data_IF_903292916327
#
_entry.id   IF_903292916327
#
_cell.length_a   1.000
_cell.length_b   1.000
_cell.length_c   1.000
_cell.angle_alpha   90.00
_cell.angle_beta   90.00
_cell.angle_gamma   90.00
#
_symmetry.space_group_name_H-M   'P 1'
#
loop_
_entity.id
_entity.type
_entity.pdbx_description
1 polymer ?
#
# COMPACT_ATOMS: atom_id res chain seq x y z
N UNK A 1 15.95 4.76 -11.95
CA UNK A 1 16.51 6.13 -12.15
C UNK A 1 17.90 5.76 -11.92
N UNK A 2 18.18 6.42 -10.62
CA UNK A 2 19.64 6.97 -10.48
C UNK A 2 20.11 5.47 -9.82
N UNK A 3 21.54 5.11 -10.07
CA UNK A 3 22.65 3.87 -9.83
C UNK A 3 21.74 2.57 -10.40
N UNK A 4 21.00 2.23 -11.34
CA UNK A 4 20.01 0.56 -11.73
C UNK A 4 20.48 1.49 -13.15
N UNK A 5 19.27 2.46 -13.72
CA UNK A 5 19.02 2.50 -15.18
C UNK A 5 19.84 3.41 -15.46
N UNK A 6 20.47 4.62 -14.81
CA UNK A 6 21.79 5.48 -15.21
C UNK A 6 22.64 5.29 -14.07
N UNK A 7 23.91 4.61 -14.50
CA UNK A 7 24.81 3.87 -13.30
C UNK A 7 25.30 5.31 -12.91
N UNK A 8 25.80 6.48 -13.22
CA UNK A 8 26.87 7.30 -12.85
C UNK A 8 25.50 8.33 -11.98
N UNK A 9 24.31 8.03 -11.87
CA UNK A 9 23.23 8.94 -11.27
C UNK A 9 23.30 9.16 -9.81
N UNK A 10 23.66 8.32 -8.86
CA UNK A 10 24.05 8.38 -7.55
C UNK A 10 25.51 9.43 -7.90
N UNK A 11 26.49 9.52 -8.67
CA UNK A 11 27.88 10.12 -8.51
C UNK A 11 26.91 11.87 -9.02
N UNK A 12 26.06 11.88 -10.02
CA UNK A 12 25.38 13.37 -9.97
C UNK A 12 24.82 13.76 -9.20
N UNK A 13 23.58 13.01 -8.56
CA UNK A 13 23.07 13.68 -7.35
C UNK A 13 23.82 13.92 -6.23
N UNK A 14 24.71 13.73 -6.35
CA UNK A 14 25.89 13.68 -4.80
C UNK A 14 27.06 14.95 -5.36
N UNK A 15 27.11 15.06 -6.40
CA UNK A 15 27.92 16.22 -7.02
C UNK A 15 27.12 17.64 -7.46
N UNK A 16 25.72 17.47 -7.55
CA UNK A 16 24.61 18.32 -7.39
C UNK A 16 24.44 18.98 -6.21
N UNK A 17 24.45 18.23 -5.46
CA UNK A 17 23.72 18.69 -4.18
C UNK A 17 25.34 19.28 -3.52
N UNK A 18 26.11 18.88 -3.81
CA UNK A 18 27.44 19.31 -3.17
C UNK A 18 27.45 20.70 -3.48
N UNK A 19 27.84 20.82 -4.89
CA UNK A 19 28.02 22.07 -5.95
C UNK A 19 26.74 23.52 -5.30
N UNK A 20 25.81 22.72 -5.76
CA UNK A 20 24.63 23.42 -4.96
C UNK A 20 24.54 23.71 -3.21
N UNK A 21 25.04 23.09 -2.73
CA UNK A 21 25.23 24.14 -1.19
C UNK A 21 26.71 24.95 -1.15
N UNK A 22 27.36 24.76 -1.87
CA UNK A 22 28.90 25.07 -1.68
C UNK A 22 29.44 26.12 -2.41
N UNK A 23 28.85 25.95 -4.15
CA UNK A 23 29.54 26.41 -4.80
C UNK A 23 28.59 28.09 -5.06
N UNK A 24 27.29 28.14 -4.88
CA UNK A 24 26.60 29.30 -5.35
C UNK A 24 25.36 29.94 -4.18
N UNK A 25 25.04 30.92 -4.08
CA UNK A 25 24.31 31.54 -3.03
C UNK A 25 22.58 31.45 -3.80
N UNK A 26 22.60 31.41 -5.20
CA UNK A 26 21.09 31.25 -5.97
C UNK A 26 19.15 31.07 -5.20
N UNK A 27 20.05 29.74 -4.19
CA UNK A 27 18.72 28.32 -4.29
C UNK A 27 19.54 28.51 -3.16
N UNK A 28 18.65 27.43 -2.59
CA UNK A 28 18.87 26.66 -0.80
C UNK A 28 17.97 25.32 -1.18
N UNK A 29 18.67 24.31 -1.29
CA UNK A 29 18.61 22.76 -0.88
C UNK A 29 17.40 22.57 0.47
N UNK A 30 16.52 22.07 0.19
CA UNK A 30 15.44 21.63 1.46
C UNK A 30 14.34 20.89 1.28
N UNK A 31 14.55 20.31 2.29
CA UNK A 31 13.21 19.15 2.40
C UNK A 31 11.91 20.18 1.97
N UNK A 32 10.79 19.42 1.66
CA UNK A 32 9.33 19.91 2.31
C UNK A 32 9.40 20.50 3.47
N UNK A 33 9.62 19.24 4.50
CA UNK A 33 9.77 19.60 6.06
C UNK A 33 10.23 21.67 6.18
N UNK A 34 11.06 21.64 5.49
CA UNK A 34 12.28 23.30 5.91
C UNK A 34 11.31 24.06 5.38
N UNK A 35 11.25 23.71 4.01
CA UNK A 35 10.32 24.65 3.23
C UNK A 35 9.11 25.08 3.81
N UNK A 36 8.22 24.20 4.35
CA UNK A 36 6.57 24.40 5.14
C UNK A 36 7.16 25.34 6.39
N UNK A 37 8.46 24.92 7.07
CA UNK A 37 8.74 25.70 8.34
C UNK A 37 8.90 27.40 8.03
N UNK A 38 9.27 27.66 6.72
CA UNK A 38 9.52 29.21 6.44
C UNK A 38 8.10 30.13 6.96
N UNK A 39 7.00 29.32 6.80
CA UNK A 39 5.90 29.90 7.20
C UNK A 39 5.37 31.21 5.80
N UNK A 40 5.57 30.64 4.76
CA UNK A 40 5.61 31.32 3.30
C UNK A 40 3.98 31.48 3.01
N UNK A 41 3.63 32.28 2.80
CA UNK A 41 1.83 32.24 2.05
C UNK A 41 1.64 31.36 0.91
N UNK A 42 0.91 30.11 1.07
CA UNK A 42 1.06 29.40 -0.34
C UNK A 42 -0.74 29.58 -0.36
N UNK A 43 -0.67 29.52 -2.43
CA UNK A 43 -2.06 29.46 -2.85
C UNK A 43 -3.01 28.27 -1.96
N UNK A 44 -3.82 28.62 -2.06
CA UNK A 44 -5.04 27.93 -1.65
C UNK A 44 -5.66 26.74 -3.28
N UNK A 45 -5.30 25.87 -3.29
CA UNK A 45 -6.10 25.51 -4.89
C UNK A 45 -6.95 24.19 -4.58
N UNK A 46 -7.96 23.64 -5.60
CA UNK A 46 -8.41 22.36 -5.21
C UNK A 46 -7.79 21.91 -6.33
N UNK A 47 -7.22 20.58 -6.29
CA UNK A 47 -6.55 19.58 -7.51
C UNK A 47 -7.40 19.11 -8.12
N UNK A 48 -7.46 18.77 -9.33
CA UNK A 48 -8.35 18.07 -10.13
C UNK A 48 -7.94 16.35 -10.28
N UNK A 49 -8.77 15.53 -10.47
CA UNK A 49 -8.38 13.92 -9.93
C UNK A 49 -7.60 14.00 -11.61
N UNK A 50 -6.12 13.46 -11.18
CA UNK A 50 -4.71 13.46 -11.68
C UNK A 50 -3.67 12.30 -11.04
N UNK A 51 -3.18 11.61 -12.30
CA UNK A 51 -1.67 10.88 -11.75
C UNK A 51 -1.00 11.53 -12.72
N UNK A 52 0.14 10.62 -11.93
CA UNK A 52 1.85 10.97 -12.98
C UNK A 52 1.77 10.19 -13.80
N UNK A 53 0.93 9.00 -14.21
CA UNK A 53 1.08 8.51 -14.96
C UNK A 53 0.87 8.73 -16.92
N UNK A 54 0.60 7.82 -17.11
CA UNK A 54 0.70 8.07 -18.94
C UNK A 54 -0.54 8.76 -18.77
N UNK A 55 -0.36 10.08 -19.41
CA UNK A 55 -1.72 11.05 -19.78
C UNK A 55 -2.36 11.26 -18.86
N UNK A 56 -1.75 11.04 -17.43
CA UNK A 56 -2.13 12.13 -15.99
C UNK A 56 -3.14 12.10 -15.42
N UNK A 57 -4.04 10.66 -16.08
CA UNK A 57 -4.93 10.34 -15.29
C UNK A 57 -5.27 8.84 -14.78
N UNK A 58 -6.08 8.27 -14.77
CA UNK A 58 -5.94 6.68 -14.77
C UNK A 58 -6.04 5.89 -15.13
N UNK A 59 -5.82 6.12 -16.88
CA UNK A 59 -5.85 5.01 -17.68
C UNK A 59 -4.44 3.83 -17.59
N UNK A 60 -3.46 3.96 -16.52
CA UNK A 60 -2.37 3.11 -16.35
C UNK A 60 -2.72 1.82 -15.35
N UNK A 61 -3.92 2.72 -14.63
CA UNK A 61 -4.29 1.84 -13.83
C UNK A 61 -5.95 0.92 -13.87
N UNK A 62 -6.61 1.55 -14.78
CA UNK A 62 -8.02 0.70 -15.12
C UNK A 62 -8.12 1.18 -16.90
N UNK A 63 -8.25 0.06 -17.04
CA UNK A 63 -8.13 0.04 -19.00
C UNK A 63 -8.22 -1.80 -19.12
N UNK A 64 -8.80 -2.01 -20.23
CA UNK A 64 -9.03 -3.18 -20.86
C UNK A 64 -8.30 -4.23 -20.48
N UNK A 65 -7.03 -4.24 -20.14
CA UNK A 65 -5.66 -5.55 -19.56
C UNK A 65 -6.27 -5.93 -17.90
N UNK A 66 -6.75 -4.55 -17.20
CA UNK A 66 -6.81 -4.45 -16.10
C UNK A 66 -8.24 -4.29 -14.91
N UNK A 67 -9.01 -3.84 -15.93
CA UNK A 67 -10.27 -3.65 -15.56
C UNK A 67 -10.90 -5.10 -14.42
N UNK A 68 -10.83 -5.89 -15.00
CA UNK A 68 -11.13 -7.10 -14.36
C UNK A 68 -10.85 -7.26 -12.97
N UNK A 69 -9.58 -6.73 -12.32
CA UNK A 69 -9.29 -7.17 -10.74
C UNK A 69 -10.30 -6.21 -9.88
N UNK A 70 -10.88 -5.19 -10.57
CA UNK A 70 -11.31 -4.11 -9.45
C UNK A 70 -12.80 -5.00 -8.73
N UNK A 71 -13.57 -5.74 -8.95
CA UNK A 71 -14.90 -6.44 -8.84
C UNK A 71 -13.90 -6.84 -7.77
N UNK A 72 -13.19 -8.12 -7.90
CA UNK A 72 -12.12 -8.80 -6.69
C UNK A 72 -12.37 -8.27 -5.54
N UNK A 73 -10.95 -6.83 -6.17
CA UNK A 73 -10.67 -6.08 -4.66
C UNK A 73 -12.04 -5.58 -3.67
N UNK A 74 -12.87 -5.33 -4.37
CA UNK A 74 -13.71 -4.19 -4.02
C UNK A 74 -14.87 -5.53 -3.09
N UNK A 75 -15.02 -6.46 -3.98
CA UNK A 75 -15.68 -7.64 -2.87
C UNK A 75 -14.90 -7.80 -1.80
N UNK A 76 -13.52 -7.79 -2.05
CA UNK A 76 -12.13 -8.04 -0.72
C UNK A 76 -12.88 -7.22 0.39
N UNK A 77 -12.15 -6.06 0.28
CA UNK A 77 -12.36 -5.01 0.66
C UNK A 77 -14.35 -5.07 1.71
N UNK A 78 -15.08 -5.02 0.92
CA UNK A 78 -16.42 -5.42 1.77
C UNK A 78 -16.31 -6.65 2.81
N UNK A 79 -15.85 -7.53 2.39
CA UNK A 79 -15.23 -8.68 3.01
C UNK A 79 -14.17 -8.38 4.06
N UNK A 80 -14.06 -7.83 4.25
CA UNK A 80 -12.90 -7.38 5.41
C UNK A 80 -12.68 -6.37 6.22
N UNK A 81 -14.29 -5.84 5.58
CA UNK A 81 -15.14 -5.14 6.49
C UNK A 81 -16.52 -5.74 7.65
N UNK A 82 -16.71 -7.10 6.38
CA UNK A 82 -17.83 -8.08 7.83
C UNK A 82 -16.81 -8.55 8.32
N UNK A 83 -15.64 -9.41 8.08
CA UNK A 83 -14.47 -10.24 9.02
C UNK A 83 -14.50 -8.99 10.40
N UNK A 84 -14.02 -7.59 10.40
CA UNK A 84 -13.85 -6.51 11.51
C UNK A 84 -14.89 -6.38 12.26
N UNK A 85 -16.34 -6.19 11.75
CA UNK A 85 -17.40 -6.26 12.43
C UNK A 85 -17.62 -7.70 13.22
N UNK A 86 -17.54 -8.36 12.21
CA UNK A 86 -17.84 -9.81 13.17
C UNK A 86 -17.47 -10.46 14.12
N UNK A 87 -16.04 -9.86 14.35
CA UNK A 87 -14.68 -10.19 15.07
C UNK A 87 -14.23 -9.06 15.59
N UNK A 88 -14.96 -7.98 16.44
CA UNK A 88 -14.46 -6.68 16.73
C UNK A 88 -13.24 -7.12 17.87
N UNK A 89 -13.25 -7.83 19.21
CA UNK A 89 -12.32 -8.14 19.99
C UNK A 89 -11.58 -9.43 19.65
N UNK A 90 -11.30 -10.05 18.20
CA UNK A 90 -10.46 -11.48 18.05
C UNK A 90 -9.38 -11.63 19.10
N UNK A 91 -8.94 -12.79 19.54
CA UNK A 91 -7.70 -12.89 20.10
C UNK A 91 -7.42 -14.31 19.57
N UNK A 92 -5.75 -14.74 19.92
CA UNK A 92 -5.12 -16.01 19.57
C UNK A 92 -5.17 -16.28 17.90
N UNK A 93 -5.44 -17.57 17.40
CA UNK A 93 -5.24 -17.55 16.17
C UNK A 93 -6.22 -16.95 15.17
N UNK A 94 -7.75 -16.53 15.49
CA UNK A 94 -8.66 -15.54 15.06
C UNK A 94 -7.94 -14.44 14.62
N UNK A 95 -6.87 -13.92 15.54
CA UNK A 95 -6.92 -12.47 15.21
C UNK A 95 -5.44 -12.71 14.28
N UNK A 96 -4.75 -13.59 14.22
CA UNK A 96 -3.76 -13.43 13.56
C UNK A 96 -4.51 -14.39 12.21
N UNK A 97 -5.45 -14.83 11.97
CA UNK A 97 -5.74 -15.15 10.44
C UNK A 97 -6.43 -13.46 10.19
N UNK A 98 -7.23 -12.80 11.65
CA UNK A 98 -7.77 -11.75 10.53
C UNK A 98 -6.32 -10.77 10.48
N UNK A 99 -5.64 -10.93 10.53
CA UNK A 99 -4.76 -10.15 10.45
C UNK A 99 -4.10 -10.21 9.24
N UNK A 100 -3.52 -11.78 8.66
CA UNK A 100 -3.33 -12.19 7.85
C UNK A 100 -4.26 -11.89 6.73
N UNK A 101 -5.34 -12.39 6.65
CA UNK A 101 -6.35 -11.53 5.46
C UNK A 101 -6.54 -10.37 5.40
N UNK A 102 -6.51 -8.92 6.34
CA UNK A 102 -5.72 -7.73 5.99
C UNK A 102 -4.60 -7.90 4.98
N UNK A 103 -3.65 -8.47 5.20
CA UNK A 103 -2.31 -8.56 4.38
C UNK A 103 -2.13 -9.48 3.23
N UNK A 104 -2.88 -10.20 2.88
CA UNK A 104 -3.67 -10.64 1.31
C UNK A 104 -4.51 -9.54 0.80
N UNK A 105 -5.44 -9.07 1.18
CA UNK A 105 -5.87 -8.11 0.49
C UNK A 105 -5.24 -6.93 0.14
N UNK A 106 -4.29 -6.18 1.04
CA UNK A 106 -3.19 -5.33 1.18
C UNK A 106 -2.19 -5.50 -0.12
N UNK A 107 -1.71 -6.58 -0.24
CA UNK A 107 -1.07 -7.19 -1.04
C UNK A 107 -1.52 -7.04 -2.01
N UNK A 108 -2.78 -8.03 -2.55
CA UNK A 108 -3.68 -7.78 -3.54
C UNK A 108 -3.90 -6.64 -4.29
N UNK A 109 -3.70 -5.59 -3.83
CA UNK A 109 -4.19 -4.04 -3.73
C UNK A 109 -3.41 -3.30 -4.10
N UNK A 110 -1.89 -3.84 -4.28
CA UNK A 110 -0.52 -3.10 -5.03
C UNK A 110 -0.81 -2.42 -6.19
N UNK A 111 -0.75 -1.15 -6.48
CA UNK A 111 -1.00 -0.67 -7.89
C UNK A 111 0.50 -1.02 -8.89
N UNK A 112 1.42 -1.83 -8.30
CA UNK A 112 2.09 -2.53 -9.75
C UNK A 112 1.72 -3.29 -10.56
N UNK A 113 0.70 -4.07 -9.91
CA UNK A 113 -0.03 -5.24 -10.82
C UNK A 113 -0.44 -4.88 -11.83
N UNK A 114 -1.85 -3.82 -11.92
CA UNK A 114 -2.21 -3.60 -13.01
C UNK A 114 -1.40 -2.73 -13.78
N UNK A 115 -0.15 -2.21 -13.25
CA UNK A 115 0.84 -0.83 -14.21
C UNK A 115 1.41 -2.21 -14.99
N UNK A 116 1.84 -3.18 -14.25
CA UNK A 116 2.74 -4.19 -14.49
C UNK A 116 2.10 -4.96 -15.84
N UNK A 117 0.51 -5.36 -16.08
CA UNK A 117 -0.21 -5.75 -16.97
C UNK A 117 -0.09 -4.67 -18.12
N UNK A 118 -0.59 -3.18 -17.82
CA UNK A 118 -0.83 -2.20 -18.61
C UNK A 118 0.63 -2.07 -19.26
N UNK A 119 1.89 -1.90 -19.03
CA UNK A 119 3.52 -2.03 -19.58
C UNK A 119 3.90 -3.18 -20.10
N UNK A 120 2.71 -4.35 -19.97
CA UNK A 120 3.07 -5.54 -20.98
C UNK A 120 4.23 -6.14 -20.77
N UNK A 121 5.05 -5.64 -19.45
CA UNK A 121 6.30 -6.88 -19.21
C UNK A 121 6.48 -8.67 -18.23
N UNK A 122 5.74 -8.28 -17.50
CA UNK A 122 5.27 -9.58 -16.56
C UNK A 122 4.06 -9.61 -15.97
N UNK A 123 3.20 -9.80 -17.14
CA UNK A 123 1.91 -9.74 -17.26
C UNK A 123 1.39 -10.95 -16.64
N UNK A 124 1.95 -12.13 -16.70
CA UNK A 124 1.72 -13.50 -16.21
C UNK A 124 1.89 -13.46 -14.89
N UNK A 125 2.76 -12.62 -14.65
CA UNK A 125 3.36 -12.76 -13.07
C UNK A 125 2.29 -12.20 -11.99
N UNK A 126 2.09 -10.35 -12.49
CA UNK A 126 1.16 -9.76 -12.10
C UNK A 126 -0.60 -10.50 -11.91
N UNK A 127 -0.89 -10.77 -12.62
CA UNK A 127 -1.81 -12.02 -12.80
C UNK A 127 -1.58 -12.67 -11.60
N UNK A 128 -1.15 -13.75 -11.68
CA UNK A 128 -0.86 -15.05 -10.59
C UNK A 128 -0.79 -14.15 -9.87
N UNK A 129 -0.29 -13.02 -9.18
CA UNK A 129 -0.20 -12.55 -7.68
C UNK A 129 -1.14 -12.53 -7.14
N UNK A 130 -2.24 -11.45 -7.99
CA UNK A 130 -3.23 -10.75 -7.81
C UNK A 130 -4.53 -12.19 -7.07
N UNK A 131 -3.90 -13.28 -8.37
CA UNK A 131 -4.81 -14.24 -8.21
C UNK A 131 -4.96 -15.53 -6.69
N UNK A 132 -3.69 -15.05 -6.82
CA UNK A 132 -2.71 -16.08 -5.48
C UNK A 132 -3.32 -15.39 -4.42
N UNK A 133 -3.16 -14.02 -4.13
CA UNK A 133 -3.18 -13.32 -2.80
C UNK A 133 -5.14 -13.31 -2.37
N UNK A 134 -5.73 -13.01 -3.56
CA UNK A 134 -7.10 -13.08 -3.45
C UNK A 134 -7.59 -14.62 -3.25
N UNK A 135 -6.89 -15.55 -3.65
CA UNK A 135 -7.56 -17.13 -3.40
C UNK A 135 -7.34 -17.24 -1.75
N UNK A 136 -6.01 -16.83 -1.60
CA UNK A 136 -5.66 -17.06 -0.25
C UNK A 136 -6.64 -16.06 1.12
N UNK A 137 -6.86 -14.58 0.88
CA UNK A 137 -7.87 -14.02 1.12
C UNK A 137 -9.29 -14.87 1.55
N UNK A 138 -10.17 -15.43 0.18
CA UNK A 138 -11.08 -15.81 0.49
C UNK A 138 -10.99 -17.22 1.08
N UNK A 139 -9.90 -17.68 1.34
CA UNK A 139 -9.84 -19.27 1.60
C UNK A 139 -9.82 -18.97 3.55
N UNK A 140 -8.33 -17.81 3.66
CA UNK A 140 -8.87 -17.28 5.07
C UNK A 140 -10.48 -17.00 5.97
N UNK A 141 -10.82 -16.12 4.61
CA UNK A 141 -12.37 -15.94 5.25
C UNK A 141 -13.38 -17.19 5.24
N UNK A 142 -13.45 -17.71 4.67
CA UNK A 142 -14.38 -18.83 4.42
C UNK A 142 -13.95 -19.87 6.38
N UNK A 143 -12.46 -19.97 6.30
CA UNK A 143 -12.28 -20.31 7.63
C UNK A 143 -12.31 -19.92 9.04
N UNK A 144 -12.16 -18.73 8.79
CA UNK A 144 -12.62 -17.52 10.33
C UNK A 144 -14.03 -17.59 10.49
N UNK A 145 -14.73 -17.16 9.31
CA UNK A 145 -16.19 -17.19 9.64
C UNK A 145 -16.73 -19.05 9.40
N UNK A 146 -16.66 -19.87 9.48
CA UNK A 146 -16.98 -21.41 9.80
C UNK A 146 -16.28 -21.47 11.07
N UNK A 147 -15.49 -20.56 11.74
CA UNK A 147 -14.37 -21.20 12.94
C UNK A 147 -13.58 -22.39 12.78
N UNK A 148 -12.94 -22.74 11.45
CA UNK A 148 -12.55 -24.16 11.30
C UNK A 148 -10.77 -23.81 10.95
N UNK A 149 -10.36 -22.40 11.29
CA UNK A 149 -9.01 -21.65 11.23
C UNK A 149 -7.36 -23.32 10.71
N UNK A 150 -6.96 -23.54 9.70
CA UNK A 150 -5.94 -23.87 9.83
C UNK A 150 -4.51 -23.74 10.70
N UNK A 151 -4.28 -23.56 11.59
CA UNK A 151 -3.41 -23.16 12.05
C UNK A 151 -1.85 -23.38 11.08
N UNK A 152 -1.34 -24.44 10.59
CA UNK A 152 -0.52 -24.65 9.90
C UNK A 152 -0.15 -24.55 8.56
N UNK A 153 -1.63 -24.62 8.14
CA UNK A 153 -1.48 -23.53 6.47
C UNK A 153 -1.56 -22.14 7.08
N UNK A 154 -2.01 -21.43 8.20
CA UNK A 154 -2.08 -19.85 8.45
C UNK A 154 -0.47 -19.52 8.50
N UNK A 155 0.42 -20.32 9.29
CA UNK A 155 1.80 -19.94 10.01
C UNK A 155 2.51 -20.39 8.37
N UNK A 156 2.43 -20.97 7.57
CA UNK A 156 3.26 -21.01 6.28
C UNK A 156 2.36 -19.95 5.78
N UNK A 157 1.58 -19.18 5.07
CA UNK A 157 1.13 -18.34 4.78
C UNK A 157 1.93 -17.06 5.23
N UNK A 158 1.53 -17.25 6.52
CA UNK A 158 2.50 -15.75 7.67
C UNK A 158 3.72 -15.71 7.27
N UNK A 159 4.32 -17.13 7.18
CA UNK A 159 5.83 -16.68 6.65
C UNK A 159 5.99 -16.39 5.44
N UNK A 160 5.56 -16.16 4.28
CA UNK A 160 5.85 -16.08 3.10
C UNK A 160 5.20 -14.51 2.65
N UNK A 161 4.17 -14.09 3.34
CA UNK A 161 3.50 -13.19 2.88
C UNK A 161 3.66 -12.25 4.66
N UNK A 162 4.77 -11.64 4.81
CA UNK A 162 5.18 -11.12 6.01
C UNK A 162 5.07 -9.93 6.24
N UNK A 163 5.09 -9.05 5.47
CA UNK A 163 4.68 -7.76 5.30
C UNK A 163 4.05 -7.11 6.81
N UNK A 164 4.63 -6.15 7.23
CA UNK A 164 4.03 -5.32 8.32
C UNK A 164 3.72 -6.42 9.54
N UNK A 165 4.46 -6.35 10.44
CA UNK A 165 4.17 -7.53 11.48
C UNK A 165 3.17 -7.04 12.47
N UNK A 166 3.27 -5.25 12.55
CA UNK A 166 2.12 -5.06 13.70
C UNK A 166 1.04 -4.71 12.97
N UNK A 167 0.43 -4.71 11.57
CA UNK A 167 -0.60 -4.83 11.47
C UNK A 167 -1.87 -5.40 12.06
N UNK A 168 -2.38 -4.60 12.06
CA UNK A 168 -4.33 -4.97 13.49
C UNK A 168 -5.27 -4.63 12.43
N UNK A 169 -6.06 -5.63 11.87
CA UNK A 169 -7.83 -5.90 11.54
C UNK A 169 -8.29 -5.18 11.84
N UNK A 170 -8.19 -4.08 12.87
CA UNK A 170 -9.51 -3.79 13.37
C UNK A 170 -9.35 -2.25 13.30
N UNK A 171 -8.38 -1.59 11.85
CA UNK A 171 -8.31 -0.51 11.30
C UNK A 171 -9.60 -0.54 10.40
N UNK A 172 -10.04 -1.92 9.79
CA UNK A 172 -11.46 -2.21 9.40
C UNK A 172 -12.68 -1.99 10.47
N UNK A 173 -12.56 -1.78 11.54
CA UNK A 173 -13.74 -1.75 12.30
C UNK A 173 -14.51 -0.08 11.72
N UNK A 174 -15.65 0.21 11.87
CA UNK A 174 -16.15 1.24 11.31
C UNK A 174 -15.62 2.61 12.56
N UNK A 175 -15.51 3.79 12.17
CA UNK A 175 -14.48 4.99 12.54
C UNK A 175 -15.41 5.44 14.30
N UNK A 176 -16.51 4.95 14.42
CA UNK A 176 -17.47 4.79 15.17
C UNK A 176 -16.96 4.50 16.62
N UNK A 177 -16.55 3.04 16.02
CA UNK A 177 -15.82 2.06 16.87
C UNK A 177 -14.55 1.72 17.02
N UNK A 178 -13.77 2.80 16.74
CA UNK A 178 -12.51 2.73 16.63
C UNK A 178 -12.07 3.77 17.77
N UNK A 179 -11.15 3.46 19.02
CA UNK A 179 -10.76 3.78 19.63
C UNK A 179 -9.41 4.62 19.38
N UNK A 180 -9.56 6.34 19.54
CA UNK A 180 -8.23 7.36 18.85
C UNK A 180 -6.98 6.40 19.45
N UNK A 181 -6.00 6.09 18.93
CA UNK A 181 -4.61 5.64 19.38
C UNK A 181 -3.55 6.81 19.65
N UNK A 182 -3.66 7.41 20.82
CA UNK A 182 -2.16 8.78 20.99
C UNK A 182 -1.29 7.98 20.81
N UNK A 183 -0.61 8.26 19.30
CA UNK A 183 0.80 7.93 18.72
C UNK A 183 1.01 9.54 19.42
N UNK A 184 1.62 8.90 21.05
CA UNK A 184 3.02 9.91 21.61
C UNK A 184 3.67 10.94 20.04
N UNK A 185 3.27 12.60 20.52
CA UNK A 185 4.36 13.03 19.34
C UNK A 185 5.46 12.55 18.64
N UNK A 186 5.44 12.47 17.96
CA UNK A 186 6.68 12.17 17.26
C UNK A 186 7.74 13.38 17.67
N UNK A 187 8.60 13.36 18.31
CA UNK A 187 9.39 14.03 18.71
C UNK A 187 10.17 13.91 17.29
N UNK A 188 9.96 15.21 16.20
CA UNK A 188 10.44 15.22 15.18
C UNK A 188 12.14 15.97 15.15
#
# INVERSE_FOLDING_TARGET
>A
LFGHWWYEGPLFIEYFIRKATEEQEQFLVASPGDFLRLGLPLQIATPCPSSWGDKGYHEVWLNGSNDWIYRHLHRGGEKMRELAASFPAAEGATKRALNQSLRELLLAQASDWPFIMTAGTMTGYARSRIEDHMIRFNALYDQIMNGCIDEEWLAQIEARDNVFPQLDYRVFLPLKDTVPVETGAASY
#
